data_IF_344018951192
#
_entry.id   IF_344018951192
#
_cell.length_a   1.000
_cell.length_b   1.000
_cell.length_c   1.000
_cell.angle_alpha   90.00
_cell.angle_beta   90.00
_cell.angle_gamma   90.00
#
_symmetry.space_group_name_H-M   'P 1'
#
loop_
_entity.id
_entity.type
_entity.pdbx_description
1 polymer ?
#
# COMPACT_ATOMS: atom_id res chain seq x y z
N UNK A 1 5.20 -12.59 -3.50
CA UNK A 1 4.25 -12.63 -4.41
C UNK A 1 3.25 -12.47 -4.06
N UNK A 2 2.71 -14.13 -3.81
CA UNK A 2 1.68 -14.53 -3.47
C UNK A 2 1.14 -14.55 -2.06
N UNK A 3 2.25 -14.29 -1.08
CA UNK A 3 2.18 -13.91 0.54
C UNK A 3 2.06 -12.58 0.83
N UNK A 4 2.16 -11.59 -0.38
CA UNK A 4 1.83 -10.13 -0.46
C UNK A 4 0.81 -9.82 -0.55
N UNK A 5 0.19 -10.73 -1.66
CA UNK A 5 -1.30 -10.80 -2.11
C UNK A 5 -2.52 -11.28 -1.40
N UNK A 6 -2.20 -12.33 -0.45
CA UNK A 6 -2.85 -12.85 1.23
C UNK A 6 -3.18 -11.59 1.87
N UNK A 7 -1.49 -11.40 2.59
CA UNK A 7 -1.82 -10.48 3.42
C UNK A 7 -2.07 -9.14 3.05
N UNK A 8 -2.05 -8.57 1.85
CA UNK A 8 -3.05 -7.37 1.21
C UNK A 8 -4.50 -7.35 1.40
N UNK A 9 -4.91 -8.97 0.93
CA UNK A 9 -6.38 -9.21 0.76
C UNK A 9 -6.84 -9.29 2.39
N UNK A 10 -5.95 -9.79 3.12
CA UNK A 10 -6.40 -9.74 5.00
C UNK A 10 -6.60 -8.23 5.43
N UNK A 11 -5.41 -7.51 5.06
CA UNK A 11 -5.60 -6.01 5.26
C UNK A 11 -7.12 -5.45 4.88
N UNK A 12 -7.18 -5.60 3.74
CA UNK A 12 -8.62 -5.16 2.62
C UNK A 12 -9.80 -5.65 3.56
N UNK A 13 -9.54 -6.83 3.73
CA UNK A 13 -10.82 -7.50 4.51
C UNK A 13 -10.92 -6.96 5.92
N UNK A 14 -9.76 -6.45 6.66
CA UNK A 14 -10.21 -5.86 8.19
C UNK A 14 -10.46 -4.71 7.80
N UNK A 15 -9.55 -3.92 7.07
CA UNK A 15 -10.60 -2.37 6.81
C UNK A 15 -11.71 -2.40 6.21
N UNK A 16 -12.37 -3.35 6.04
CA UNK A 16 -13.87 -3.59 5.42
C UNK A 16 -15.00 -3.59 6.64
N UNK A 17 -14.33 -4.42 7.27
CA UNK A 17 -15.66 -4.53 8.58
C UNK A 17 -14.81 -3.23 9.37
N UNK A 18 -13.86 -2.92 9.39
CA UNK A 18 -13.76 -1.64 10.29
C UNK A 18 -14.11 -0.29 9.52
N UNK A 19 -14.43 -0.05 8.49
CA UNK A 19 -15.57 0.93 8.04
C UNK A 19 -16.85 0.42 8.35
N UNK A 20 -17.12 -0.71 7.94
CA UNK A 20 -18.91 -0.75 8.55
C UNK A 20 -19.19 -0.85 9.78
N UNK A 21 -18.30 -0.50 10.57
CA UNK A 21 -18.41 -0.20 11.79
C UNK A 21 -18.28 1.61 12.67
N UNK A 22 -18.14 2.20 11.18
CA UNK A 22 -17.79 3.21 10.81
C UNK A 22 -16.40 3.87 11.55
N UNK A 23 -15.72 3.26 11.67
CA UNK A 23 -13.88 3.21 11.67
C UNK A 23 -13.23 3.34 10.38
N UNK A 24 -13.24 4.63 10.26
CA UNK A 24 -12.42 4.86 8.49
C UNK A 24 -11.32 5.54 8.70
N UNK A 25 -10.41 5.97 10.14
CA UNK A 25 -9.39 6.06 10.00
C UNK A 25 -8.47 5.46 10.47
N UNK A 26 -7.09 5.21 9.59
CA UNK A 26 -6.30 4.14 9.91
C UNK A 26 -5.01 4.23 11.04
N UNK A 27 -5.13 3.30 12.15
CA UNK A 27 -4.13 4.12 13.26
C UNK A 27 -2.95 4.27 12.72
N UNK A 28 -2.24 4.84 13.73
CA UNK A 28 -0.44 5.12 13.51
C UNK A 28 0.12 3.78 13.48
N UNK A 29 -0.18 2.68 14.43
CA UNK A 29 0.44 1.34 14.67
C UNK A 29 -0.03 0.24 13.16
N UNK A 30 -1.39 0.85 12.48
CA UNK A 30 -1.41 0.04 11.09
C UNK A 30 -0.43 0.58 10.05
N UNK A 31 0.39 2.27 10.10
CA UNK A 31 1.17 3.01 9.68
C UNK A 31 2.43 2.23 9.69
N UNK A 32 2.51 2.49 11.20
CA UNK A 32 3.91 1.37 11.91
C UNK A 32 4.26 0.06 11.28
N UNK A 33 3.13 -0.40 11.56
CA UNK A 33 3.14 -2.04 10.80
C UNK A 33 3.10 -1.95 9.65
N UNK A 34 2.63 -1.56 8.50
CA UNK A 34 2.92 -1.56 7.16
C UNK A 34 4.42 -0.88 6.52
N UNK A 35 4.65 0.09 7.21
CA UNK A 35 6.33 0.66 7.23
C UNK A 35 7.01 -0.67 6.77
N UNK A 36 6.88 -1.38 7.82
CA UNK A 36 7.68 -2.60 9.02
C UNK A 36 8.18 -3.54 7.73
N UNK A 37 7.06 -3.84 7.60
CA UNK A 37 6.73 -4.63 6.10
C UNK A 37 7.58 -4.80 5.07
N UNK A 38 6.76 -3.19 4.51
CA UNK A 38 7.95 -2.84 3.83
C UNK A 38 9.77 -2.79 3.44
N UNK A 39 9.90 -2.62 5.06
CA UNK A 39 11.33 -2.57 5.04
C UNK A 39 12.03 -3.47 5.67
N UNK A 40 10.87 -5.05 5.44
CA UNK A 40 11.63 -6.11 6.04
C UNK A 40 13.01 -6.41 4.77
N UNK A 41 14.04 -6.38 5.01
CA UNK A 41 15.37 -6.80 4.64
C UNK A 41 15.06 -8.23 3.22
N UNK A 42 14.58 -8.88 3.85
CA UNK A 42 14.47 -10.33 3.40
C UNK A 42 13.34 -10.43 1.81
N UNK A 43 12.41 -9.21 2.43
CA UNK A 43 11.18 -9.30 1.66
C UNK A 43 11.69 -8.50 0.59
N UNK A 44 12.33 -7.48 0.80
CA UNK A 44 12.62 -6.57 -0.16
C UNK A 44 13.76 -6.93 -1.19
N UNK A 45 15.00 -7.34 -0.79
CA UNK A 45 15.50 -8.53 -1.53
C UNK A 45 15.09 -9.43 -2.42
N UNK A 46 13.93 -10.07 -1.87
CA UNK A 46 13.16 -11.06 -2.79
C UNK A 46 12.64 -10.38 -3.28
N UNK A 47 11.71 -9.04 -3.61
CA UNK A 47 10.80 -8.23 -4.20
C UNK A 47 11.82 -8.05 -5.58
N UNK A 48 13.20 -7.29 -5.81
CA UNK A 48 14.01 -7.15 -6.19
C UNK A 48 14.67 -7.86 -7.03
N UNK A 49 14.90 -9.37 -6.38
CA UNK A 49 15.29 -10.19 -7.35
C UNK A 49 14.22 -10.81 -8.55
N UNK A 50 13.05 -10.62 -8.27
CA UNK A 50 12.27 -11.32 -8.74
C UNK A 50 11.33 -10.08 -10.07
N UNK A 51 11.97 -8.95 -9.76
CA UNK A 51 11.83 -7.75 -10.70
C UNK A 51 12.86 -7.79 -11.92
N UNK A 52 13.82 -7.80 -11.19
CA UNK A 52 15.03 -8.19 -12.31
C UNK A 52 15.20 -9.65 -13.27
N UNK A 53 14.82 -10.55 -12.48
CA UNK A 53 14.29 -11.72 -14.11
C UNK A 53 12.75 -11.10 -13.91
N UNK A 54 12.05 -10.48 -14.01
CA UNK A 54 10.85 -10.35 -14.43
C UNK A 54 11.20 -9.77 -15.87
N UNK A 55 12.51 -8.25 -16.06
CA UNK A 55 13.01 -8.16 -16.85
C UNK A 55 13.56 -8.68 -17.91
N UNK A 56 14.12 -10.01 -17.30
CA UNK A 56 14.87 -10.45 -18.46
C UNK A 56 14.49 -11.88 -18.44
N UNK A 57 13.31 -12.25 -18.30
CA UNK A 57 12.12 -13.63 -18.54
C UNK A 57 10.40 -13.22 -19.22
N UNK A 58 10.09 -13.63 -19.84
CA UNK A 58 9.05 -12.82 -20.06
C UNK A 58 7.89 -13.68 -19.61
N UNK A 59 8.35 -15.06 -19.06
CA UNK A 59 7.35 -16.02 -18.38
C UNK A 59 7.66 -15.13 -17.35
N UNK A 60 8.63 -15.06 -16.41
CA UNK A 60 8.38 -14.18 -14.86
C UNK A 60 7.38 -13.11 -14.92
N UNK A 61 7.79 -12.53 -15.75
CA UNK A 61 7.17 -10.66 -16.42
C UNK A 61 5.56 -10.97 -16.45
N UNK A 62 5.12 -12.16 -16.82
CA UNK A 62 3.70 -12.07 -17.18
C UNK A 62 3.20 -12.80 -15.51
N UNK A 63 3.93 -13.89 -14.88
CA UNK A 63 3.48 -13.51 -13.38
C UNK A 63 3.34 -12.31 -12.76
N UNK A 64 4.31 -11.78 -12.46
CA UNK A 64 4.49 -9.97 -12.19
C UNK A 64 3.36 -9.62 -12.12
N UNK A 65 3.09 -9.38 -13.46
CA UNK A 65 1.95 -8.60 -14.49
C UNK A 65 0.98 -8.52 -13.93
N UNK A 66 0.33 -10.33 -14.01
CA UNK A 66 -0.82 -11.23 -13.10
C UNK A 66 -0.91 -10.46 -11.83
N UNK A 67 0.22 -10.56 -11.10
CA UNK A 67 -0.22 -10.43 -9.31
C UNK A 67 -0.32 -8.85 -9.19
N UNK A 68 0.36 -7.92 -10.33
CA UNK A 68 0.21 -6.50 -10.12
C UNK A 68 -1.65 -6.19 -10.28
N UNK A 69 -2.30 -6.88 -11.05
CA UNK A 69 -3.27 -6.93 -11.46
C UNK A 69 -4.59 -6.81 -10.34
N UNK A 70 -3.86 -7.83 -9.38
CA UNK A 70 -4.35 -8.16 -8.53
C UNK A 70 -4.50 -7.40 -7.29
N UNK A 71 -3.12 -7.03 -7.09
CA UNK A 71 -3.00 -6.07 -6.26
C UNK A 71 -3.28 -4.83 -6.21
N UNK A 72 -3.71 -4.37 -7.71
CA UNK A 72 -4.36 -2.98 -7.98
C UNK A 72 -5.92 -3.03 -7.78
N UNK A 73 -6.67 -4.14 -7.95
CA UNK A 73 -8.03 -4.23 -7.54
C UNK A 73 -7.99 -4.50 -6.09
N UNK A 74 -7.47 -4.45 -5.44
CA UNK A 74 -7.34 -4.43 -3.63
C UNK A 74 -7.08 -3.46 -3.45
N UNK A 75 -5.88 -2.40 -3.91
CA UNK A 75 -5.72 -1.24 -3.21
C UNK A 75 -7.00 -0.02 -3.86
N UNK A 76 -7.01 -0.12 -5.33
CA UNK A 76 -8.35 0.20 -5.61
C UNK A 76 -9.71 0.28 -4.61
N UNK A 77 -10.18 -1.36 -4.62
CA UNK A 77 -11.19 -1.67 -3.59
C UNK A 77 -11.13 -0.54 -1.84
N UNK A 78 -9.51 -0.07 -1.58
CA UNK A 78 -9.70 0.54 -0.91
C UNK A 78 -9.43 1.61 -0.22
N UNK A 79 -9.42 2.11 -1.61
CA UNK A 79 -9.38 3.44 -1.97
C UNK A 79 -10.75 4.04 -2.29
N UNK A 80 -11.68 3.41 -3.25
CA UNK A 80 -13.03 3.29 -3.17
C UNK A 80 -14.15 3.70 -1.90
N UNK A 81 -13.33 2.70 -0.46
CA UNK A 81 -14.24 2.71 0.31
C UNK A 81 -13.55 4.27 1.27
N UNK A 82 -12.33 4.38 0.92
CA UNK A 82 -11.84 5.80 2.09
C UNK A 82 -11.97 6.92 1.14
N UNK A 83 -12.48 7.17 -0.38
CA UNK A 83 -12.52 8.11 -0.50
C UNK A 83 -13.90 8.76 -0.69
N UNK A 84 -13.50 10.48 -0.75
CA UNK A 84 -14.61 11.33 -1.06
C UNK A 84 -15.42 10.54 -2.02
N UNK A 85 -16.84 10.79 -1.82
CA UNK A 85 -17.69 10.36 -3.24
C UNK A 85 -18.33 11.21 -4.32
N UNK A 86 -17.00 12.09 -4.33
CA UNK A 86 -16.73 12.98 -5.35
C UNK A 86 -16.08 12.75 -6.53
N UNK A 87 -14.78 11.59 -5.76
CA UNK A 87 -14.14 11.71 -7.16
C UNK A 87 -14.37 10.93 -8.12
N UNK A 88 -13.56 11.23 -9.24
CA UNK A 88 -13.75 11.00 -10.33
C UNK A 88 -13.28 9.32 -10.37
N UNK A 89 -14.10 8.35 -11.39
CA UNK A 89 -12.92 7.07 -11.47
C UNK A 89 -11.61 6.96 -11.87
N UNK A 90 -11.17 7.68 -12.42
CA UNK A 90 -9.92 8.01 -13.41
C UNK A 90 -8.91 8.93 -11.73
N UNK A 91 -9.69 9.61 -10.86
CA UNK A 91 -8.85 10.25 -9.86
C UNK A 91 -8.47 8.90 -9.11
N UNK A 92 -9.47 8.23 -8.43
CA UNK A 92 -9.45 6.65 -7.82
C UNK A 92 -8.40 5.81 -8.27
N UNK A 93 -8.07 5.38 -9.56
CA UNK A 93 -7.31 4.93 -10.63
C UNK A 93 -5.72 5.71 -10.00
N UNK A 94 -5.78 6.96 -10.06
CA UNK A 94 -4.21 7.73 -10.48
C UNK A 94 -4.12 7.47 -8.81
N UNK A 95 -5.18 7.95 -7.68
CA UNK A 95 -4.54 7.77 -6.07
C UNK A 95 -4.14 5.84 -5.29
N UNK A 96 -4.96 5.18 -6.33
CA UNK A 96 -4.63 3.54 -6.26
C UNK A 96 -3.19 3.46 -6.55
N UNK A 97 -2.59 4.30 -7.75
CA UNK A 97 -1.36 4.23 -8.35
C UNK A 97 -0.63 4.88 -7.42
N UNK A 98 -0.51 6.12 -6.71
CA UNK A 98 0.28 6.84 -5.93
C UNK A 98 0.70 5.82 -4.76
N UNK A 99 -0.36 4.89 -3.93
CA UNK A 99 -0.20 4.31 -3.19
C UNK A 99 1.25 3.13 -3.42
N UNK A 100 0.71 2.76 -4.80
CA UNK A 100 1.06 1.50 -4.66
C UNK A 100 2.95 1.93 -5.02
N UNK A 101 3.14 3.25 -5.67
CA UNK A 101 4.36 3.60 -5.81
C UNK A 101 5.18 4.12 -4.71
N UNK A 102 4.42 4.41 -3.26
CA UNK A 102 5.14 4.90 -2.03
C UNK A 102 5.35 3.46 -1.33
N UNK A 103 4.98 2.41 -1.79
CA UNK A 103 4.85 1.00 -1.35
C UNK A 103 5.93 0.48 -1.98
N UNK A 104 6.30 0.89 -3.37
CA UNK A 104 7.53 -0.10 -4.08
C UNK A 104 8.87 1.17 -3.79
N UNK A 105 8.64 2.15 -3.82
CA UNK A 105 10.09 3.54 -3.24
C UNK A 105 10.33 2.96 -1.48
N UNK A 106 9.24 2.41 -1.09
CA UNK A 106 9.63 1.97 0.57
C UNK A 106 10.14 0.18 0.75
N UNK A 107 9.95 -0.45 -0.42
CA UNK A 107 10.31 -1.91 -0.59
C UNK A 107 11.87 -1.62 -1.35
N UNK A 108 12.11 -0.82 -1.88
CA UNK A 108 13.17 -0.37 -2.70
C UNK A 108 14.03 0.39 -1.52
N UNK A 109 14.01 1.08 -0.43
CA UNK A 109 14.84 1.44 0.04
C UNK A 109 15.05 0.62 1.52
N UNK A 110 14.06 -0.05 1.88
CA UNK A 110 14.30 -0.97 2.38
C UNK A 110 15.17 -2.10 2.51
N UNK A 111 15.76 -2.07 1.16
CA UNK A 111 17.47 -3.12 1.08
C UNK A 111 18.54 -2.24 1.52
N UNK A 112 18.42 -1.00 1.54
CA UNK A 112 19.82 -0.57 1.53
C UNK A 112 19.71 0.40 2.79
N UNK A 113 18.76 0.77 3.39
CA UNK A 113 18.27 1.39 5.20
C UNK A 113 18.42 0.58 6.55
N UNK A 114 19.09 0.40 7.21
CA UNK A 114 18.87 -0.40 8.37
C UNK A 114 18.23 0.09 9.60
N UNK A 115 18.26 1.43 9.96
CA UNK A 115 18.22 2.22 10.90
C UNK A 115 16.92 3.51 11.05
N UNK A 116 15.82 2.72 9.59
CA UNK A 116 14.97 3.70 9.59
C UNK A 116 14.17 3.70 11.05
N UNK A 117 13.53 5.16 11.66
CA UNK A 117 12.82 5.57 12.59
C UNK A 117 11.62 5.13 12.22
N UNK A 118 11.19 4.10 11.98
CA UNK A 118 9.58 3.69 11.64
C UNK A 118 8.32 4.16 12.33
N UNK A 119 8.29 4.74 13.09
CA UNK A 119 7.16 5.69 14.19
C UNK A 119 7.76 7.02 13.78
N UNK A 120 8.71 7.53 13.37
CA UNK A 120 8.85 9.01 12.89
C UNK A 120 8.56 8.85 11.65
N UNK A 121 8.95 7.61 10.78
CA UNK A 121 8.39 7.87 9.06
C UNK A 121 6.61 7.73 9.49
N UNK A 122 6.24 6.94 10.16
CA UNK A 122 4.71 6.75 10.10
C UNK A 122 3.82 8.01 10.36
N UNK A 123 4.56 8.93 11.26
CA UNK A 123 3.88 10.14 11.49
C UNK A 123 3.99 11.12 10.48
N UNK A 124 5.00 10.80 9.72
CA UNK A 124 5.24 11.79 8.35
C UNK A 124 4.30 11.08 7.34
N UNK A 125 4.67 9.37 6.66
CA UNK A 125 3.29 9.16 6.34
C UNK A 125 1.82 8.93 6.17
N UNK A 126 1.32 8.67 7.58
CA UNK A 126 0.20 8.90 7.51
C UNK A 126 -0.63 10.16 7.40
N UNK A 127 -0.06 11.64 7.54
CA UNK A 127 -0.91 12.53 6.70
C UNK A 127 -0.59 12.20 5.19
N UNK A 128 0.16 11.88 4.63
CA UNK A 128 0.14 11.94 3.26
C UNK A 128 -0.36 10.98 2.89
N UNK A 129 -0.59 9.82 3.48
CA UNK A 129 -1.90 8.05 2.96
C UNK A 129 -2.97 9.21 2.88
N UNK A 130 -3.54 9.90 4.08
CA UNK A 130 -4.88 10.36 4.72
C UNK A 130 -5.09 11.53 3.26
N UNK A 131 -4.48 12.27 3.11
CA UNK A 131 -4.82 12.78 1.55
C UNK A 131 -4.97 12.27 0.31
N UNK A 132 -3.90 11.44 0.24
CA UNK A 132 -3.96 10.75 -1.11
C UNK A 132 -5.45 9.81 -0.99
N UNK A 133 -6.00 9.32 0.41
CA UNK A 133 -7.59 9.04 0.23
C UNK A 133 -8.29 9.69 0.21
N UNK A 134 -7.70 10.94 0.60
CA UNK A 134 -8.70 12.10 1.25
C UNK A 134 -10.03 11.77 1.99
N UNK A 135 -9.17 11.01 3.04
CA UNK A 135 -10.09 11.32 3.98
C UNK A 135 -10.29 12.60 4.60
N UNK A 136 -11.81 12.79 4.60
CA UNK A 136 -12.12 14.14 5.06
C UNK A 136 -11.72 14.77 6.14
N UNK A 137 -10.73 15.37 6.59
CA UNK A 137 -10.57 15.65 8.03
C UNK A 137 -11.93 16.86 8.58
N UNK A 138 -13.00 16.53 8.29
CA UNK A 138 -13.89 16.68 9.13
C UNK A 138 -14.07 16.54 10.39
N UNK A 139 -13.30 16.47 11.04
CA UNK A 139 -13.85 16.96 12.46
C UNK A 139 -12.52 17.56 13.26
N UNK A 140 -12.03 18.68 12.79
CA UNK A 140 -11.21 19.92 13.12
C UNK A 140 -12.17 20.98 13.70
N UNK A 141 -13.19 20.58 14.81
CA UNK A 141 -14.02 21.19 15.89
C UNK A 141 -13.30 22.08 16.69
#
# INVERSE_FOLDING_TARGET
MWRLIAELRTDVAEYLLRAESGERDKSLDDAISFISRQHERKRSALALEIYAEAARNLKVEAIVRRSAAIERELILTLVKITASPDLSPVELDARADMLRIIADGMTVRGLYTTDTDHTALARVLKPVFDMIVQIDSVTRS
#
